data_IF_327201006428
#
_entry.id   IF_327201006428
#
_cell.length_a   1.000
_cell.length_b   1.000
_cell.length_c   1.000
_cell.angle_alpha   90.00
_cell.angle_beta   90.00
_cell.angle_gamma   90.00
#
_symmetry.space_group_name_H-M   'P 1'
#
loop_
_entity.id
_entity.type
_entity.pdbx_description
1 polymer ?
#
# COMPACT_ATOMS: atom_id res chain seq x y z
N UNK A 1 52.77 -45.67 -42.15
CA UNK A 1 52.76 -44.58 -41.57
C UNK A 1 51.87 -43.88 -40.77
N UNK A 2 52.69 -43.27 -39.89
CA UNK A 2 52.47 -43.09 -38.10
C UNK A 2 51.33 -41.97 -38.06
N UNK A 3 49.98 -42.54 -37.14
CA UNK A 3 49.49 -41.69 -36.81
C UNK A 3 50.12 -40.85 -35.39
N UNK A 4 49.57 -39.47 -35.54
CA UNK A 4 50.12 -38.61 -33.92
C UNK A 4 48.96 -38.89 -33.70
N UNK A 5 49.32 -38.41 -32.00
CA UNK A 5 48.43 -38.26 -31.02
C UNK A 5 47.44 -36.65 -31.07
N UNK A 6 46.06 -36.85 -30.53
CA UNK A 6 45.01 -36.35 -30.30
C UNK A 6 45.18 -35.40 -29.15
N UNK A 7 45.42 -34.27 -28.62
CA UNK A 7 45.20 -33.26 -27.95
C UNK A 7 44.10 -33.24 -27.27
N UNK A 8 43.56 -33.77 -26.08
CA UNK A 8 42.33 -32.47 -25.54
C UNK A 8 42.97 -31.15 -25.65
N UNK A 9 42.23 -30.39 -25.73
CA UNK A 9 41.77 -28.83 -25.54
C UNK A 9 41.16 -28.95 -23.96
N UNK A 10 41.46 -28.86 -23.19
CA UNK A 10 40.88 -28.07 -21.93
C UNK A 10 40.03 -26.59 -22.34
N UNK A 11 38.94 -27.07 -22.67
CA UNK A 11 37.76 -26.09 -22.28
C UNK A 11 38.01 -25.35 -20.60
N UNK A 12 38.59 -24.67 -20.30
CA UNK A 12 38.60 -23.92 -19.05
C UNK A 12 37.31 -23.17 -18.81
N UNK A 13 36.19 -23.84 -18.82
CA UNK A 13 34.93 -23.18 -18.85
C UNK A 13 34.59 -22.32 -17.44
N UNK A 14 35.43 -20.86 -17.60
CA UNK A 14 35.02 -19.80 -16.70
C UNK A 14 33.76 -19.81 -16.23
N UNK A 15 33.36 -20.69 -15.45
CA UNK A 15 31.96 -20.09 -14.79
C UNK A 15 31.89 -18.97 -14.27
N UNK A 16 31.67 -17.98 -14.59
CA UNK A 16 30.93 -17.08 -14.18
C UNK A 16 30.06 -17.27 -12.97
N UNK A 17 30.17 -17.49 -11.85
CA UNK A 17 29.71 -17.09 -10.77
C UNK A 17 28.82 -16.09 -10.98
N UNK A 18 27.86 -15.74 -11.77
CA UNK A 18 26.68 -14.58 -11.55
C UNK A 18 26.18 -14.39 -9.97
N UNK A 19 26.84 -13.87 -9.39
CA UNK A 19 26.67 -12.85 -8.27
C UNK A 19 25.50 -12.27 -8.64
N UNK A 20 24.39 -12.91 -9.11
CA UNK A 20 23.36 -11.70 -9.34
C UNK A 20 23.65 -10.94 -8.25
N UNK A 21 24.01 -9.81 -7.83
CA UNK A 21 23.66 -8.74 -6.79
C UNK A 21 22.06 -8.77 -6.69
N UNK A 22 21.88 -9.16 -5.59
CA UNK A 22 20.87 -9.12 -5.23
C UNK A 22 20.34 -7.46 -4.31
N UNK A 23 20.69 -6.44 -5.34
CA UNK A 23 19.64 -5.24 -5.43
C UNK A 23 18.14 -5.60 -5.01
N UNK A 24 17.71 -5.53 -3.95
CA UNK A 24 16.68 -5.54 -4.21
C UNK A 24 16.32 -4.33 -4.01
N UNK A 25 15.53 -4.45 -5.24
CA UNK A 25 14.85 -3.60 -5.84
C UNK A 25 13.56 -3.18 -4.75
N UNK A 26 13.64 -2.10 -3.43
CA UNK A 26 12.78 -2.18 -2.51
C UNK A 26 11.80 -0.73 -3.16
N UNK A 27 11.08 -0.44 -2.61
CA UNK A 27 9.43 0.29 -3.09
C UNK A 27 10.43 1.73 -2.32
N UNK A 28 9.59 2.75 -3.02
CA UNK A 28 10.74 4.15 -3.24
C UNK A 28 9.76 4.81 -1.81
N UNK A 29 9.97 5.09 -0.93
CA UNK A 29 9.35 5.42 0.31
C UNK A 29 9.48 6.62 0.77
N UNK A 30 8.18 7.69 1.21
CA UNK A 30 8.11 9.08 1.76
C UNK A 30 7.68 8.78 2.76
N UNK A 31 8.31 9.25 4.30
CA UNK A 31 9.85 9.37 3.92
C UNK A 31 10.55 8.14 3.84
N UNK A 32 11.64 8.55 3.56
CA UNK A 32 12.65 7.36 3.79
C UNK A 32 12.91 6.19 4.51
N UNK A 33 12.89 6.83 5.48
CA UNK A 33 13.16 6.14 7.04
C UNK A 33 12.62 7.22 8.07
N UNK A 34 11.67 5.79 8.15
CA UNK A 34 10.64 6.71 9.43
C UNK A 34 11.81 6.61 11.11
N UNK A 35 11.79 7.72 11.38
CA UNK A 35 11.76 8.27 12.88
C UNK A 35 10.86 7.91 13.96
N UNK A 36 11.19 7.59 15.01
CA UNK A 36 11.10 6.92 16.09
C UNK A 36 9.24 8.20 16.39
N UNK A 37 9.92 9.52 15.76
CA UNK A 37 9.34 10.37 16.21
C UNK A 37 7.94 10.87 15.53
N UNK A 38 8.19 9.73 14.12
CA UNK A 38 7.39 10.18 13.05
C UNK A 38 6.39 8.70 13.35
N UNK A 39 6.44 8.20 14.46
CA UNK A 39 5.38 6.93 14.31
C UNK A 39 4.52 7.04 15.12
N UNK A 40 3.25 7.20 14.82
CA UNK A 40 2.11 6.99 15.24
C UNK A 40 2.08 5.70 16.08
N UNK A 41 2.03 4.63 15.51
CA UNK A 41 2.06 3.10 16.23
C UNK A 41 3.45 2.15 15.72
N UNK A 42 3.19 1.20 16.74
CA UNK A 42 4.34 0.37 16.30
C UNK A 42 3.51 -0.63 15.00
N UNK A 43 2.24 -0.56 15.14
CA UNK A 43 1.24 -1.39 14.10
C UNK A 43 1.69 -0.78 12.36
N UNK A 44 2.24 0.92 12.30
CA UNK A 44 2.33 1.24 11.35
C UNK A 44 3.70 1.14 11.14
N UNK A 45 4.50 0.91 12.06
CA UNK A 45 6.02 0.60 11.55
C UNK A 45 6.14 -0.79 11.01
N UNK A 46 5.42 -1.45 11.51
CA UNK A 46 5.15 -3.47 10.99
C UNK A 46 5.40 -3.15 9.58
N UNK A 47 3.68 -2.03 9.04
CA UNK A 47 3.21 -1.92 7.77
C UNK A 47 3.96 -1.23 6.72
N UNK A 48 5.00 -0.40 7.59
CA UNK A 48 6.08 0.20 6.79
C UNK A 48 7.29 -0.36 6.20
N UNK A 49 7.94 -1.09 7.19
CA UNK A 49 8.74 -2.18 6.86
C UNK A 49 8.58 -3.38 6.10
N UNK A 50 7.55 -3.92 6.07
CA UNK A 50 6.98 -4.75 5.51
C UNK A 50 6.27 -4.54 3.64
N UNK A 51 5.98 -3.25 3.82
CA UNK A 51 5.61 -2.63 1.92
C UNK A 51 7.28 -1.87 1.36
N UNK A 52 7.87 -0.97 2.29
CA UNK A 52 9.48 -1.06 1.97
C UNK A 52 10.03 -2.16 1.38
N UNK A 53 10.01 -3.37 2.26
CA UNK A 53 11.07 -4.24 1.78
C UNK A 53 10.57 -5.05 0.86
N UNK A 54 9.26 -5.40 0.68
CA UNK A 54 8.54 -6.52 -0.33
C UNK A 54 8.10 -5.67 -1.65
N UNK A 55 7.72 -4.53 -1.71
CA UNK A 55 7.71 -4.21 -2.67
C UNK A 55 8.46 -3.79 -3.46
N UNK A 56 8.59 -3.68 -5.05
CA UNK A 56 9.22 -3.53 -6.48
C UNK A 56 9.41 -1.78 -6.03
N UNK A 57 10.54 -1.32 -6.51
CA UNK A 57 11.01 0.12 -6.63
C UNK A 57 10.22 0.55 -7.96
N UNK A 58 9.53 0.22 -8.64
CA UNK A 58 8.28 0.71 -8.95
C UNK A 58 7.09 1.49 -8.61
N UNK A 59 7.30 0.85 -7.22
CA UNK A 59 5.70 1.93 -6.58
C UNK A 59 6.32 2.53 -5.38
N UNK A 60 5.16 3.37 -5.44
CA UNK A 60 5.63 4.62 -4.18
C UNK A 60 4.64 4.35 -2.84
N UNK A 61 5.47 4.38 -1.97
CA UNK A 61 4.82 4.72 -0.56
C UNK A 61 4.85 5.67 0.30
N UNK A 62 3.68 6.70 0.89
CA UNK A 62 3.68 7.44 1.08
C UNK A 62 2.72 7.57 2.71
N UNK A 63 3.69 7.31 3.73
CA UNK A 63 3.17 7.13 5.16
C UNK A 63 2.96 9.05 5.54
N UNK A 64 1.93 8.64 6.46
CA UNK A 64 1.06 9.79 7.11
C UNK A 64 0.91 10.88 6.03
N UNK A 65 0.40 10.76 4.87
CA UNK A 65 0.28 11.24 4.05
C UNK A 65 -1.35 12.41 4.07
N UNK A 66 -1.16 13.81 4.09
CA UNK A 66 -2.04 14.56 4.38
C UNK A 66 -2.75 15.42 2.71
N UNK A 67 -3.99 15.56 2.84
CA UNK A 67 -4.72 15.89 2.01
C UNK A 67 -5.38 16.87 2.20
N UNK A 68 -4.99 17.96 2.06
CA UNK A 68 -5.84 19.56 2.13
C UNK A 68 -6.55 19.33 1.01
N UNK A 69 -8.16 19.35 0.96
CA UNK A 69 -8.98 19.19 -0.59
C UNK A 69 -10.09 20.52 -0.27
N UNK A 70 -10.62 21.17 -0.95
CA UNK A 70 -11.74 21.84 -1.35
C UNK A 70 -13.18 21.42 -0.83
N UNK A 71 -13.80 21.09 0.28
CA UNK A 71 -15.43 20.62 0.10
C UNK A 71 -16.03 22.15 -0.25
N UNK A 72 -17.59 21.86 -0.91
CA UNK A 72 -18.21 22.83 -1.52
C UNK A 72 -18.63 23.38 -0.55
N UNK A 73 -19.25 22.36 0.52
CA UNK A 73 -19.98 22.98 1.65
C UNK A 73 -19.32 23.29 2.56
N UNK A 74 -18.50 22.91 3.33
CA UNK A 74 -18.19 22.96 4.42
C UNK A 74 -16.02 23.83 4.32
N UNK A 75 -15.60 24.24 3.28
CA UNK A 75 -14.75 24.72 2.12
C UNK A 75 -13.43 24.06 2.38
N UNK A 76 -12.00 24.66 3.34
CA UNK A 76 -10.80 23.47 3.26
C UNK A 76 -11.07 22.85 4.47
N UNK A 77 -10.59 21.05 3.97
CA UNK A 77 -10.70 20.01 5.10
C UNK A 77 -9.68 19.74 4.70
N UNK A 78 -9.01 19.30 5.92
CA UNK A 78 -7.32 17.97 5.94
C UNK A 78 -7.68 16.79 6.18
N UNK A 79 -7.48 16.10 5.52
CA UNK A 79 -7.72 15.02 5.66
C UNK A 79 -6.29 13.70 5.66
N UNK A 80 -5.76 12.93 6.52
CA UNK A 80 -4.56 12.16 6.79
C UNK A 80 -4.73 10.53 7.05
N UNK A 81 -4.10 9.66 6.09
CA UNK A 81 -4.78 8.69 5.88
C UNK A 81 -2.85 8.38 6.01
N UNK A 82 -3.17 6.81 6.84
CA UNK A 82 -1.72 6.18 7.13
C UNK A 82 -0.66 5.95 6.00
N UNK A 83 -1.38 5.33 5.11
CA UNK A 83 -0.32 4.81 3.80
C UNK A 83 -1.32 5.21 2.47
N UNK A 84 -0.98 5.88 1.88
CA UNK A 84 -1.14 5.89 -0.03
C UNK A 84 0.14 5.33 -0.61
N UNK A 85 -0.46 4.50 -1.62
CA UNK A 85 0.40 3.28 -2.36
C UNK A 85 0.78 3.79 -3.62
N UNK A 86 1.17 4.29 -4.47
CA UNK A 86 1.20 4.34 -5.99
C UNK A 86 1.14 3.31 -6.82
N UNK A 87 0.73 2.29 -7.76
CA UNK A 87 1.15 1.86 -8.80
C UNK A 87 1.16 2.34 -10.17
N UNK A 88 2.42 2.85 -10.55
CA UNK A 88 2.81 3.53 -11.89
C UNK A 88 1.51 3.03 -12.91
N UNK A 89 1.12 1.64 -13.34
CA UNK A 89 0.39 1.21 -14.30
C UNK A 89 -1.24 1.01 -13.97
N UNK A 90 -1.54 1.44 -12.72
CA UNK A 90 -2.62 0.14 -12.42
C UNK A 90 -3.41 1.27 -11.28
N UNK A 91 -3.28 1.51 -10.07
CA UNK A 91 -4.00 2.16 -9.02
C UNK A 91 -3.05 3.23 -7.79
N UNK A 92 -4.21 4.14 -7.12
CA UNK A 92 -3.54 4.05 -5.83
C UNK A 92 -4.19 3.31 -5.06
N UNK A 93 -3.55 2.97 -3.70
CA UNK A 93 -4.35 2.33 -2.52
C UNK A 93 -3.85 3.15 -1.72
N UNK A 94 -4.97 3.57 -0.75
CA UNK A 94 -5.44 4.06 0.57
C UNK A 94 -5.31 2.82 1.10
N UNK A 95 -4.47 2.62 2.73
CA UNK A 95 -4.23 1.79 3.52
C UNK A 95 -4.37 2.62 5.04
N UNK A 96 -5.14 2.21 5.28
CA UNK A 96 -5.54 2.31 7.00
C UNK A 96 -4.79 1.05 7.57
N UNK A 97 -4.13 1.69 9.00
CA UNK A 97 -3.34 0.59 10.05
C UNK A 97 -4.23 1.02 11.34
N UNK A 98 -4.72 -0.18 11.70
CA UNK A 98 -5.10 -0.80 12.92
C UNK A 98 -4.51 -1.33 13.91
N UNK A 99 -3.79 -0.97 14.89
CA UNK A 99 -2.72 -1.69 15.79
C UNK A 99 -3.59 -1.93 17.14
N UNK A 100 -3.02 -3.00 17.88
CA UNK A 100 -3.42 -3.42 19.21
C UNK A 100 -4.86 -4.88 19.00
N UNK A 101 -5.32 -5.08 20.07
CA UNK A 101 -6.18 -6.13 20.04
C UNK A 101 -7.65 -5.13 19.18
N UNK A 102 -8.54 -5.91 18.37
CA UNK A 102 -9.69 -4.93 17.75
C UNK A 102 -11.20 -6.42 17.99
N UNK A 103 -12.04 -5.73 18.18
CA UNK A 103 -13.27 -6.66 18.18
C UNK A 103 -14.35 -6.05 17.34
N UNK A 104 -15.26 -6.79 16.70
CA UNK A 104 -16.17 -6.33 15.83
C UNK A 104 -17.33 -6.69 16.69
N UNK A 105 -18.22 -6.58 17.25
CA UNK A 105 -19.86 -6.69 17.49
C UNK A 105 -20.60 -6.19 17.07
N UNK A 106 -21.62 -6.73 16.22
CA UNK A 106 -23.02 -6.23 15.52
C UNK A 106 -22.34 -4.85 14.42
N UNK A 107 -21.67 -4.81 13.86
CA UNK A 107 -21.25 -4.09 13.21
C UNK A 107 -20.32 -2.65 13.81
N UNK A 108 -20.11 -2.94 14.76
CA UNK A 108 -19.13 -1.58 15.88
C UNK A 108 -18.04 -2.28 16.74
N UNK A 109 -17.15 -1.54 16.41
CA UNK A 109 -15.75 -1.43 16.53
C UNK A 109 -15.24 -1.08 18.42
N UNK A 110 -14.46 -1.78 18.00
CA UNK A 110 -13.50 -2.10 20.19
C UNK A 110 -11.88 -2.23 19.88
N UNK A 111 -11.60 -1.15 20.44
CA UNK A 111 -10.47 -1.31 21.00
C UNK A 111 -10.56 -2.52 22.28
N UNK A 112 -9.59 -3.32 22.23
CA UNK A 112 -8.59 -4.10 23.68
C UNK A 112 -7.97 -3.43 23.92
N UNK A 113 -7.88 -3.18 25.41
CA UNK A 113 -6.34 -2.32 25.91
C UNK A 113 -5.51 -3.96 26.25
N UNK A 114 -3.95 -3.71 25.94
CA UNK A 114 -3.42 -4.84 25.86
C UNK A 114 -3.10 -5.40 27.60
N UNK A 115 -3.47 -4.41 28.37
CA UNK A 115 -3.28 -4.56 29.59
C UNK A 115 -4.67 -5.22 30.57
N UNK A 116 -5.36 -5.94 29.67
CA UNK A 116 -6.86 -6.14 30.08
C UNK A 116 -7.33 -4.83 30.62
N UNK A 117 -9.01 -4.84 30.34
CA UNK A 117 -9.58 -3.55 30.82
C UNK A 117 -11.00 -3.54 29.70
N UNK A 118 -11.95 -2.41 30.21
CA UNK A 118 -13.10 -2.43 28.99
C UNK A 118 -12.71 -2.21 28.21
N UNK A 119 -13.34 -3.00 27.16
CA UNK A 119 -13.11 -2.21 25.45
C UNK A 119 -13.67 -0.63 25.71
N UNK A 120 -12.84 -0.49 24.41
CA UNK A 120 -13.49 1.02 24.25
C UNK A 120 -14.13 1.03 22.81
N UNK A 121 -15.16 1.78 22.36
CA UNK A 121 -15.95 1.98 21.19
C UNK A 121 -14.83 2.98 20.21
N UNK A 122 -14.46 2.42 19.30
CA UNK A 122 -13.61 3.02 18.54
C UNK A 122 -14.44 3.64 16.87
N UNK A 123 -14.27 4.50 16.30
CA UNK A 123 -14.74 4.90 14.73
C UNK A 123 -14.71 3.56 13.78
N UNK A 124 -15.55 3.25 12.85
CA UNK A 124 -15.37 2.31 11.83
C UNK A 124 -14.30 2.71 10.78
N UNK A 125 -13.11 1.60 11.19
CA UNK A 125 -11.73 2.55 10.60
C UNK A 125 -11.91 1.76 9.01
N UNK A 126 -12.92 1.12 8.12
CA UNK A 126 -13.36 1.40 6.93
C UNK A 126 -13.76 2.64 6.80
N UNK A 127 -14.95 2.98 7.45
CA UNK A 127 -15.36 4.34 6.87
C UNK A 127 -14.22 5.15 6.64
N UNK A 128 -13.06 5.22 7.72
CA UNK A 128 -12.39 6.10 7.98
C UNK A 128 -11.34 6.14 6.67
N UNK A 129 -11.14 5.21 6.19
CA UNK A 129 -10.00 4.29 4.91
C UNK A 129 -11.12 4.74 3.92
N UNK A 130 -12.05 4.69 4.05
CA UNK A 130 -13.16 5.70 2.70
C UNK A 130 -13.19 6.87 2.61
N UNK A 131 -13.06 7.34 3.21
CA UNK A 131 -13.32 9.20 3.52
C UNK A 131 -11.80 9.35 3.32
N UNK A 132 -10.69 9.14 3.49
CA UNK A 132 -9.21 9.02 3.19
C UNK A 132 -9.37 8.90 1.50
N UNK A 133 -9.83 7.69 1.05
CA UNK A 133 -9.98 8.05 -0.49
C UNK A 133 -10.41 8.98 -1.31
N UNK A 134 -11.82 9.41 -0.78
CA UNK A 134 -12.69 10.13 -1.30
C UNK A 134 -12.07 11.27 -1.40
N UNK A 135 -10.93 11.99 -0.02
CA UNK A 135 -10.53 13.29 -0.14
C UNK A 135 -9.16 13.24 -1.02
N UNK A 136 -8.49 11.94 -1.18
CA UNK A 136 -7.70 11.66 -2.15
C UNK A 136 -8.02 11.94 -3.66
N UNK A 137 -9.06 11.48 -3.54
CA UNK A 137 -9.90 11.40 -5.07
C UNK A 137 -10.46 13.18 -5.41
N UNK A 138 -11.18 13.93 -4.73
CA UNK A 138 -11.38 15.58 -4.42
C UNK A 138 -10.12 16.09 -5.01
N UNK A 139 -8.89 15.69 -4.24
CA UNK A 139 -7.45 17.06 -4.74
C UNK A 139 -7.32 16.32 -5.70
N UNK A 140 -7.15 15.09 -6.56
CA UNK A 140 -6.63 15.12 -7.68
C UNK A 140 -7.54 15.35 -8.55
N UNK A 141 -8.52 15.64 -8.33
CA UNK A 141 -9.60 16.13 -9.08
C UNK A 141 -9.62 17.66 -9.70
N UNK A 142 -9.28 18.87 -8.78
CA UNK A 142 -8.64 19.77 -8.49
C UNK A 142 -7.31 20.29 -9.64
N UNK A 143 -6.52 18.99 -9.71
CA UNK A 143 -5.39 19.38 -11.22
C UNK A 143 -6.18 19.29 -12.38
N UNK A 144 -6.37 20.37 -13.38
CA UNK A 144 -6.71 20.63 -14.52
C UNK A 144 -6.23 19.53 -15.94
N UNK A 145 -5.30 18.90 -15.22
CA UNK A 145 -4.49 17.43 -15.44
C UNK A 145 -4.89 16.33 -15.29
N UNK A 146 -5.93 16.02 -14.53
CA UNK A 146 -6.58 15.11 -14.67
C UNK A 146 -8.24 15.15 -14.57
N UNK A 147 -9.08 16.02 -15.44
CA UNK A 147 -9.85 16.64 -16.07
C UNK A 147 -10.74 15.51 -17.10
N UNK A 148 -9.73 14.87 -17.83
CA UNK A 148 -10.16 13.86 -19.09
C UNK A 148 -9.86 12.46 -18.54
N UNK A 149 -9.07 11.96 -17.16
CA UNK A 149 -8.61 11.23 -17.19
C UNK A 149 -9.34 10.57 -15.77
N UNK A 150 -9.22 8.94 -15.71
CA UNK A 150 -10.36 8.35 -15.16
C UNK A 150 -8.91 7.95 -14.05
N UNK A 151 -8.40 7.87 -13.09
CA UNK A 151 -7.90 7.35 -12.04
C UNK A 151 -8.62 6.17 -11.29
N UNK A 152 -7.80 4.78 -10.87
CA UNK A 152 -8.56 4.18 -9.57
C UNK A 152 -7.82 4.35 -8.69
N UNK A 153 -8.98 4.35 -7.65
CA UNK A 153 -8.42 4.60 -6.20
C UNK A 153 -8.95 3.09 -4.97
N UNK A 154 -8.64 2.94 -4.51
CA UNK A 154 -9.16 1.60 -3.54
C UNK A 154 -8.73 1.95 -2.20
N UNK A 155 -9.91 1.60 -1.57
CA UNK A 155 -8.94 1.28 0.19
C UNK A 155 -8.75 -0.04 0.52
N UNK A 156 -8.11 0.13 1.46
CA UNK A 156 -7.81 -1.12 1.99
C UNK A 156 -7.48 -1.47 3.63
N UNK A 157 -7.12 -1.92 4.56
CA UNK A 157 -6.99 -1.76 6.04
C UNK A 157 -6.20 -3.24 6.21
N UNK A 158 -5.05 -2.75 7.51
CA UNK A 158 -4.27 -3.66 7.96
C UNK A 158 -4.40 -3.90 9.31
N UNK A 159 -4.74 -4.96 9.98
CA UNK A 159 -4.58 -5.05 11.11
C UNK A 159 -3.27 -6.19 11.73
N UNK A 160 -2.06 -5.32 11.81
CA UNK A 160 -0.55 -6.30 11.85
C UNK A 160 -0.61 -6.95 12.94
N UNK A 161 -1.73 -6.83 14.37
CA UNK A 161 -1.74 -7.39 15.15
C UNK A 161 -2.48 -8.69 16.04
N UNK A 162 -3.21 -9.00 14.92
CA UNK A 162 -4.57 -9.32 14.97
C UNK A 162 -4.74 -10.12 13.84
N UNK A 163 -5.07 -11.43 13.84
CA UNK A 163 -5.86 -12.37 13.02
C UNK A 163 -7.16 -12.01 12.98
N UNK A 164 -7.81 -11.65 11.61
CA UNK A 164 -8.78 -11.31 11.51
C UNK A 164 -10.00 -12.41 10.89
N UNK A 165 -9.85 -13.39 10.70
CA UNK A 165 -10.26 -14.66 10.22
C UNK A 165 -11.44 -14.92 11.41
N UNK A 166 -11.66 -14.55 12.28
CA UNK A 166 -12.21 -14.66 13.30
C UNK A 166 -13.30 -13.76 13.62
N UNK A 167 -13.05 -12.68 12.58
CA UNK A 167 -13.95 -11.43 13.08
C UNK A 167 -14.76 -11.28 11.95
N UNK A 168 -15.80 -10.83 12.56
CA UNK A 168 -17.51 -10.65 11.35
C UNK A 168 -17.59 -9.03 11.42
N UNK A 169 -16.41 -8.60 10.28
CA UNK A 169 -16.62 -7.44 10.10
C UNK A 169 -17.25 -6.83 8.92
N UNK A 170 -18.22 -7.49 8.67
CA UNK A 170 -19.57 -7.01 7.55
C UNK A 170 -19.28 -6.42 6.38
N UNK A 171 -20.58 -6.25 5.60
CA UNK A 171 -20.20 -6.65 4.32
C UNK A 171 -19.22 -5.82 3.23
N UNK A 172 -18.93 -4.47 3.84
CA UNK A 172 -18.10 -3.31 3.76
C UNK A 172 -16.93 -3.71 3.63
N UNK A 173 -16.28 -4.85 4.15
CA UNK A 173 -14.77 -5.14 4.40
C UNK A 173 -14.90 -6.84 4.31
N UNK A 174 -14.98 -6.84 2.61
CA UNK A 174 -14.43 -7.74 1.85
C UNK A 174 -13.08 -7.86 2.13
N UNK A 175 -12.55 -9.61 2.33
CA UNK A 175 -11.24 -10.51 2.23
C UNK A 175 -10.61 -9.80 1.83
N UNK A 176 -10.15 -9.40 0.63
CA UNK A 176 -9.65 -9.32 -0.84
C UNK A 176 -9.01 -7.78 -0.33
N UNK A 177 -9.58 -6.77 0.35
CA UNK A 177 -9.18 -5.66 1.01
C UNK A 177 -8.40 -5.20 2.48
N UNK A 178 -8.64 -6.58 3.09
CA UNK A 178 -8.07 -6.62 4.27
C UNK A 178 -6.83 -6.86 4.35
N UNK A 179 -6.22 -6.42 5.22
CA UNK A 179 -4.53 -7.54 5.69
C UNK A 179 -4.87 -7.66 7.33
N UNK A 180 -4.20 -8.95 7.50
CA UNK A 180 -3.54 -9.22 9.19
C UNK A 180 -2.49 -9.54 9.23
N UNK A 181 -2.26 -9.84 10.37
CA UNK A 181 -0.82 -10.11 10.69
C UNK A 181 -0.29 -11.75 10.26
N UNK A 182 -1.10 -12.32 9.71
CA UNK A 182 -0.55 -13.21 8.84
C UNK A 182 -0.31 -12.77 7.39
N UNK A 183 -0.89 -11.83 6.85
CA UNK A 183 0.18 -11.56 5.95
C UNK A 183 1.19 -10.22 5.71
N UNK A 184 1.53 -10.57 6.73
CA UNK A 184 3.04 -9.12 7.18
C UNK A 184 4.07 -9.92 6.20
N UNK A 185 4.16 -11.02 6.29
CA UNK A 185 5.27 -11.90 5.65
C UNK A 185 4.97 -11.56 3.75
N UNK A 186 3.88 -11.37 3.36
CA UNK A 186 3.83 -11.18 1.86
C UNK A 186 2.87 -10.03 1.52
N UNK A 187 3.16 -8.79 2.27
CA UNK A 187 2.36 -7.76 1.98
C UNK A 187 2.14 -7.29 0.37
N UNK A 188 3.41 -7.85 -0.63
CA UNK A 188 2.96 -7.83 -1.80
C UNK A 188 1.68 -8.28 -2.71
N UNK A 189 1.33 -9.57 -2.10
CA UNK A 189 0.92 -10.29 -2.56
C UNK A 189 -0.90 -9.83 -1.95
N UNK A 190 -0.69 -9.21 -0.90
CA UNK A 190 -1.66 -8.51 -0.19
C UNK A 190 -2.29 -7.67 -1.42
N UNK A 191 -1.55 -6.41 -1.90
CA UNK A 191 -1.50 -5.47 -2.49
C UNK A 191 -1.64 -5.59 -4.01
N UNK A 192 -1.33 -6.86 -4.43
CA UNK A 192 -1.87 -7.86 -5.52
C UNK A 192 -3.61 -7.89 -5.78
N UNK A 193 -4.00 -8.72 -4.41
CA UNK A 193 -5.01 -9.30 -4.05
C UNK A 193 -6.45 -7.40 -4.14
N UNK A 194 -5.97 -6.41 -3.36
CA UNK A 194 -6.50 -5.50 -3.45
C UNK A 194 -6.55 -4.65 -4.72
N UNK A 195 -5.28 -4.75 -5.52
CA UNK A 195 -5.51 -4.64 -6.82
C UNK A 195 -6.67 -5.40 -8.02
N UNK A 196 -6.34 -6.58 -7.67
CA UNK A 196 -7.44 -7.66 -8.33
C UNK A 196 -8.41 -7.31 -8.43
N UNK A 197 -9.04 -7.01 -7.16
CA UNK A 197 -10.13 -6.75 -6.68
C UNK A 197 -11.00 -5.26 -7.46
N UNK A 198 -10.09 -4.57 -7.00
CA UNK A 198 -10.43 -3.13 -8.17
C UNK A 198 -10.67 -3.41 -9.90
N UNK A 199 -9.83 -4.36 -10.51
CA UNK A 199 -10.29 -5.54 -11.42
C UNK A 199 -11.64 -5.66 -11.66
N UNK A 200 -11.52 -6.51 -11.22
CA UNK A 200 -13.03 -7.21 -11.03
C UNK A 200 -14.31 -6.27 -11.08
N UNK A 201 -14.24 -5.23 -10.00
CA UNK A 201 -15.41 -4.35 -10.06
C UNK A 201 -15.36 -3.24 -11.21
N UNK A 202 -14.66 -3.37 -11.78
CA UNK A 202 -14.83 -2.24 -13.32
C UNK A 202 -14.58 -3.54 -14.78
N UNK A 203 -14.89 -4.20 -14.86
CA UNK A 203 -15.31 -5.24 -15.54
C UNK A 203 -16.18 -4.62 -16.84
N UNK A 204 -15.23 -4.54 -17.80
CA UNK A 204 -15.30 -4.10 -19.43
C UNK A 204 -15.20 -2.39 -19.33
N UNK A 205 -14.72 -1.70 -18.38
CA UNK A 205 -13.78 -0.93 -18.33
C UNK A 205 -12.19 -1.25 -18.30
N UNK A 206 -11.28 -0.86 -19.42
CA UNK A 206 -9.87 -1.32 -19.50
C UNK A 206 -9.79 -0.14 -18.52
N UNK A 207 -9.17 -0.43 -17.46
CA UNK A 207 -8.59 1.06 -16.97
C UNK A 207 -7.47 1.54 -17.67
N UNK A 208 -8.15 3.33 -17.87
CA UNK A 208 -7.12 4.08 -18.08
C UNK A 208 -6.06 3.96 -17.13
N UNK A 209 -5.04 3.26 -17.95
CA UNK A 209 -3.83 2.92 -16.90
C UNK A 209 -3.37 4.60 -16.48
N UNK A 210 -3.09 4.91 -15.10
CA UNK A 210 -2.56 6.42 -15.19
C UNK A 210 -0.82 5.88 -15.35
N UNK A 211 -1.24 7.09 -16.62
CA UNK A 211 0.07 7.27 -17.34
C UNK A 211 1.34 7.57 -16.40
N UNK A 212 2.29 6.93 -16.27
CA UNK A 212 3.76 7.01 -15.70
C UNK A 212 3.73 8.26 -15.22
N UNK A 213 3.87 9.47 -16.29
CA UNK A 213 3.58 10.89 -15.78
C UNK A 213 2.55 11.56 -15.13
N UNK A 214 1.38 10.69 -14.80
CA UNK A 214 0.06 11.39 -13.80
C UNK A 214 0.50 10.92 -12.35
N UNK A 215 1.88 9.98 -12.33
CA UNK A 215 1.82 8.76 -10.74
C UNK A 215 3.00 9.97 -10.59
N UNK A 216 3.93 10.20 -11.44
CA UNK A 216 4.84 10.99 -10.67
C UNK A 216 4.04 12.34 -10.19
N UNK A 217 3.01 12.93 -11.22
CA UNK A 217 2.49 14.01 -10.76
C UNK A 217 1.90 14.20 -8.84
N UNK A 218 1.33 12.83 -9.22
CA UNK A 218 0.29 12.56 -7.36
C UNK A 218 2.03 12.65 -6.68
N UNK A 219 2.64 11.62 -7.07
CA UNK A 219 4.44 11.66 -5.81
C UNK A 219 4.34 12.72 -5.64
N UNK A 220 4.49 13.76 -6.75
CA UNK A 220 5.37 15.22 -6.81
C UNK A 220 4.20 16.51 -5.49
N UNK A 221 2.64 15.66 -5.57
CA UNK A 221 2.22 16.61 -5.13
C UNK A 221 2.43 16.13 -3.68
N UNK A 222 1.93 14.95 -3.20
CA UNK A 222 1.76 14.36 -2.28
C UNK A 222 3.49 14.26 -1.40
N UNK A 223 5.15 14.26 -2.43
CA UNK A 223 5.82 14.56 -1.38
C UNK A 223 6.17 16.06 -0.82
N UNK A 224 5.40 17.21 -1.74
CA UNK A 224 5.62 18.52 -1.48
C UNK A 224 4.11 19.22 -0.05
N UNK A 225 3.76 17.95 0.25
CA UNK A 225 2.70 18.01 1.36
C UNK A 225 3.16 17.60 2.31
N UNK A 226 4.40 16.58 2.17
CA UNK A 226 4.74 15.42 3.46
C UNK A 226 5.94 15.76 3.91
N UNK A 227 6.63 16.97 3.60
CA UNK A 227 7.70 18.09 4.04
C UNK A 227 7.27 19.19 4.68
#
# INVERSE_FOLDING_TARGET
SRGLPNCPGRTGGLRKSVRESRYQHIARTFPRTLLEQDLKSKAERKIFEALRDQLSDERSVFHSASVIYRDHAEGARDDEGDFVLCHPNRAIVCLEVKGGGLECQHGAFYRLPAGGGPRERMPDPFAKALDHRYALQRKIAEDPAWKDRRLFLIHALAFPDISVHKLVLGPDAPPEIVADRNDLSDMAAVIERVLSRLAEGVAGVVPGLPLADTVKRIEGGLVAETI
#
